data_IF_784875916341
#
_entry.id   IF_784875916341
#
_cell.length_a   1.000
_cell.length_b   1.000
_cell.length_c   1.000
_cell.angle_alpha   90.00
_cell.angle_beta   90.00
_cell.angle_gamma   90.00
#
_symmetry.space_group_name_H-M   'P 1'
#
loop_
_entity.id
_entity.type
_entity.pdbx_description
1 polymer ?
#
# COMPACT_ATOMS: atom_id res chain seq x y z
N UNK A 1 84.47 -8.82 -6.12
CA UNK A 1 84.87 -9.83 -6.78
C UNK A 1 83.90 -11.05 -7.28
N UNK A 2 84.35 -11.77 -8.31
CA UNK A 2 83.05 -12.67 -8.54
C UNK A 2 82.38 -13.22 -7.87
N UNK A 3 82.68 -13.78 -6.92
CA UNK A 3 82.16 -14.10 -5.48
C UNK A 3 80.81 -13.18 -5.15
N UNK A 4 81.33 -12.16 -4.91
CA UNK A 4 80.19 -11.35 -4.65
C UNK A 4 79.46 -11.29 -5.51
N UNK A 5 79.66 -10.82 -6.88
CA UNK A 5 78.83 -10.62 -7.71
C UNK A 5 77.95 -11.62 -8.11
N UNK A 6 78.09 -12.73 -7.50
CA UNK A 6 77.54 -14.19 -7.69
C UNK A 6 76.88 -14.28 -6.24
N UNK A 7 76.48 -13.97 -5.22
CA UNK A 7 76.26 -13.95 -3.91
C UNK A 7 75.05 -12.65 -4.19
N UNK A 8 75.31 -11.44 -4.98
CA UNK A 8 74.23 -10.53 -4.65
C UNK A 8 73.22 -10.84 -6.08
N UNK A 9 73.76 -11.51 -7.22
CA UNK A 9 72.83 -12.37 -8.09
C UNK A 9 71.70 -13.46 -7.58
N UNK A 10 72.69 -14.09 -6.42
CA UNK A 10 72.10 -15.29 -5.43
C UNK A 10 70.59 -14.63 -4.58
N UNK A 11 71.10 -13.18 -4.03
CA UNK A 11 70.41 -12.83 -3.40
C UNK A 11 68.75 -12.25 -4.46
N UNK A 12 69.49 -11.59 -5.65
CA UNK A 12 68.33 -10.43 -6.32
C UNK A 12 67.30 -12.35 -6.58
N UNK A 13 67.60 -13.28 -7.30
CA UNK A 13 66.86 -14.25 -7.55
C UNK A 13 66.37 -15.06 -6.62
N UNK A 14 66.61 -15.04 -5.42
CA UNK A 14 66.03 -15.47 -4.02
C UNK A 14 64.70 -14.48 -3.60
N UNK A 15 65.16 -13.07 -3.89
CA UNK A 15 64.14 -12.07 -4.08
C UNK A 15 63.00 -12.44 -4.85
N UNK A 16 63.32 -12.54 -6.23
CA UNK A 16 62.18 -12.72 -7.34
C UNK A 16 61.25 -13.70 -7.27
N UNK A 17 62.10 -15.16 -7.12
CA UNK A 17 61.08 -16.50 -6.95
C UNK A 17 59.80 -16.38 -6.07
N UNK A 18 60.37 -15.41 -4.82
CA UNK A 18 58.89 -15.05 -3.64
C UNK A 18 57.12 -14.25 -4.44
N UNK A 19 58.11 -13.74 -5.47
CA UNK A 19 57.31 -12.57 -5.63
C UNK A 19 56.88 -13.44 -7.26
N UNK A 20 57.68 -14.32 -7.96
CA UNK A 20 56.95 -14.80 -8.52
C UNK A 20 55.78 -15.73 -8.70
N UNK A 21 56.20 -16.95 -7.55
CA UNK A 21 55.14 -17.48 -6.43
C UNK A 21 53.92 -17.10 -6.44
N UNK A 22 53.97 -15.72 -5.84
CA UNK A 22 52.32 -14.75 -5.31
C UNK A 22 52.19 -14.74 -6.27
N UNK A 23 52.45 -13.68 -7.56
CA UNK A 23 52.06 -13.58 -8.59
C UNK A 23 51.24 -15.07 -9.41
N UNK A 24 51.79 -15.92 -9.39
CA UNK A 24 51.00 -17.52 -9.79
C UNK A 24 49.94 -17.69 -9.12
N UNK A 25 49.99 -17.83 -7.75
CA UNK A 25 49.09 -17.83 -6.68
C UNK A 25 47.58 -16.51 -6.63
N UNK A 26 48.24 -15.64 -7.35
CA UNK A 26 46.68 -14.73 -7.50
C UNK A 26 46.25 -15.00 -8.32
N UNK A 27 47.04 -15.46 -9.73
CA UNK A 27 46.42 -15.90 -11.40
C UNK A 27 45.65 -17.03 -10.76
N UNK A 28 46.22 -18.23 -10.07
CA UNK A 28 45.47 -19.10 -9.93
C UNK A 28 43.77 -19.22 -8.84
N UNK A 29 43.78 -18.25 -7.82
CA UNK A 29 42.84 -17.80 -7.35
C UNK A 29 41.98 -16.98 -8.09
N UNK A 30 42.42 -16.20 -8.97
CA UNK A 30 41.62 -15.86 -10.36
C UNK A 30 41.05 -16.59 -10.75
N UNK A 31 41.58 -17.41 -11.52
CA UNK A 31 41.06 -18.55 -12.07
C UNK A 31 39.81 -19.47 -11.70
N UNK A 32 40.24 -19.55 -10.49
CA UNK A 32 39.19 -20.53 -9.70
C UNK A 32 37.87 -19.86 -9.51
N UNK A 33 37.55 -18.29 -9.52
CA UNK A 33 36.98 -17.51 -9.30
C UNK A 33 36.15 -17.15 -10.44
N UNK A 34 36.39 -17.87 -11.79
CA UNK A 34 35.73 -18.29 -13.22
C UNK A 34 34.59 -18.98 -12.89
N UNK A 35 34.93 -20.48 -12.33
CA UNK A 35 33.63 -20.91 -12.12
C UNK A 35 33.15 -20.57 -10.44
N UNK A 36 32.03 -20.01 -11.24
CA UNK A 36 31.16 -19.95 -10.20
C UNK A 36 30.13 -20.40 -9.72
N UNK A 37 29.66 -21.36 -8.11
CA UNK A 37 29.09 -22.75 -8.37
C UNK A 37 27.82 -21.72 -7.52
N UNK A 38 26.93 -22.66 -7.68
CA UNK A 38 25.36 -21.92 -6.80
C UNK A 38 25.61 -22.57 -5.44
N UNK A 39 25.73 -21.45 -4.06
CA UNK A 39 25.47 -21.68 -2.89
C UNK A 39 24.53 -22.97 -2.56
N UNK A 40 23.43 -22.98 -2.98
CA UNK A 40 22.12 -23.54 -2.99
C UNK A 40 21.39 -24.30 -4.09
N UNK A 41 20.71 -25.18 -3.74
CA UNK A 41 19.85 -25.49 -4.77
C UNK A 41 18.56 -24.68 -4.37
N UNK A 42 18.14 -23.96 -6.10
CA UNK A 42 16.68 -22.86 -6.05
C UNK A 42 16.92 -22.55 -7.46
N UNK A 43 16.04 -21.43 -7.40
CA UNK A 43 15.79 -21.00 -8.88
C UNK A 43 16.41 -19.81 -9.03
N UNK A 44 17.32 -19.77 -10.00
CA UNK A 44 18.42 -18.65 -10.54
C UNK A 44 17.92 -17.91 -11.82
N UNK A 45 18.32 -16.83 -10.86
CA UNK A 45 17.94 -15.36 -11.72
C UNK A 45 19.32 -14.84 -12.08
N UNK A 46 19.32 -15.00 -13.32
CA UNK A 46 20.39 -13.56 -14.17
C UNK A 46 20.06 -12.32 -14.16
N UNK A 47 21.52 -11.87 -13.50
CA UNK A 47 21.28 -10.41 -13.55
C UNK A 47 21.15 -9.91 -15.11
N UNK A 48 20.57 -8.31 -15.27
CA UNK A 48 20.69 -7.46 -16.86
C UNK A 48 21.76 -6.74 -16.29
N UNK A 49 22.74 -6.95 -17.51
CA UNK A 49 23.28 -5.60 -18.28
C UNK A 49 22.22 -4.11 -18.01
N UNK A 50 22.85 -3.26 -18.05
CA UNK A 50 21.98 -2.09 -18.15
C UNK A 50 21.56 -1.64 -19.95
N UNK A 51 22.13 -2.50 -20.53
CA UNK A 51 21.92 -3.03 -22.17
C UNK A 51 20.34 -4.16 -22.29
N UNK A 52 19.65 -4.42 -21.32
CA UNK A 52 18.73 -5.37 -20.95
C UNK A 52 19.09 -6.82 -21.09
N UNK A 53 19.87 -6.88 -21.43
CA UNK A 53 20.81 -8.47 -21.91
C UNK A 53 20.96 -9.01 -20.55
N UNK A 54 20.86 -10.51 -20.54
CA UNK A 54 20.86 -11.21 -19.37
C UNK A 54 22.18 -11.85 -19.38
N UNK A 55 23.02 -11.53 -18.36
CA UNK A 55 24.50 -11.86 -17.94
C UNK A 55 24.55 -13.56 -18.25
N UNK A 56 25.04 -13.98 -19.64
CA UNK A 56 25.49 -15.38 -19.89
C UNK A 56 26.76 -15.93 -19.85
N UNK A 57 26.92 -17.35 -19.71
CA UNK A 57 28.05 -17.35 -20.18
C UNK A 57 28.95 -16.73 -20.94
N UNK A 58 30.34 -16.92 -20.71
CA UNK A 58 31.14 -16.13 -21.42
C UNK A 58 31.61 -14.86 -21.19
N UNK A 59 30.07 -13.92 -20.93
CA UNK A 59 30.28 -12.46 -20.73
C UNK A 59 30.85 -11.90 -20.24
N UNK A 60 31.34 -10.64 -19.79
CA UNK A 60 32.34 -9.56 -19.46
C UNK A 60 31.38 -9.65 -17.55
N UNK A 61 32.56 -9.84 -16.98
CA UNK A 61 32.32 -9.29 -15.37
C UNK A 61 32.49 -8.03 -15.30
N UNK A 62 31.79 -6.76 -14.84
CA UNK A 62 32.66 -5.79 -14.56
C UNK A 62 33.11 -5.83 -12.99
N UNK A 63 34.06 -5.45 -12.81
CA UNK A 63 34.80 -5.63 -11.21
C UNK A 63 33.91 -4.94 -10.14
N UNK A 64 33.46 -3.81 -10.45
CA UNK A 64 32.60 -2.93 -9.89
C UNK A 64 31.39 -3.25 -9.89
N UNK A 65 30.12 -4.42 -10.44
CA UNK A 65 29.35 -4.81 -10.32
C UNK A 65 29.38 -6.26 -10.86
N UNK A 66 30.18 -7.20 -9.77
CA UNK A 66 30.25 -9.02 -9.70
C UNK A 66 29.34 -9.91 -9.85
N UNK A 67 28.26 -9.09 -9.77
CA UNK A 67 26.87 -10.12 -9.39
C UNK A 67 27.18 -10.71 -10.81
N UNK A 68 26.49 -11.74 -11.04
CA UNK A 68 26.36 -12.90 -12.18
C UNK A 68 24.75 -13.08 -11.74
N UNK A 69 24.27 -13.92 -10.69
CA UNK A 69 23.14 -13.83 -11.09
C UNK A 69 22.67 -14.34 -8.94
N UNK A 70 21.15 -13.98 -9.22
CA UNK A 70 20.52 -14.16 -7.77
C UNK A 70 19.70 -15.49 -7.53
N UNK A 71 19.52 -16.03 -6.20
CA UNK A 71 19.24 -16.99 -5.65
C UNK A 71 18.11 -16.89 -4.74
N UNK A 72 16.84 -16.12 -5.06
CA UNK A 72 15.93 -15.84 -4.43
C UNK A 72 15.49 -16.90 -3.30
N UNK A 73 15.12 -16.59 -1.83
CA UNK A 73 14.41 -17.55 -1.25
C UNK A 73 13.09 -17.45 -1.44
N UNK A 74 12.51 -18.63 -1.97
CA UNK A 74 11.26 -18.69 -2.50
C UNK A 74 10.14 -19.07 -1.34
N UNK A 75 10.73 -19.43 0.14
CA UNK A 75 9.85 -19.53 1.03
C UNK A 75 9.33 -18.62 2.00
N UNK A 76 9.58 -17.69 1.73
CA UNK A 76 9.07 -16.19 2.13
C UNK A 76 8.68 -15.72 0.74
N UNK A 77 7.12 -15.06 0.62
CA UNK A 77 7.15 -14.25 -0.46
C UNK A 77 6.73 -12.45 0.01
N UNK A 78 6.69 -11.88 -0.02
CA UNK A 78 6.30 -10.55 0.21
C UNK A 78 5.35 -9.97 -1.01
N UNK A 79 4.58 -9.18 -1.33
CA UNK A 79 4.23 -8.63 -2.09
C UNK A 79 4.01 -6.72 -1.88
N UNK A 80 4.48 -6.12 -3.28
CA UNK A 80 4.73 -4.70 -2.93
C UNK A 80 3.46 -4.04 -3.47
N UNK A 81 3.01 -3.18 -3.06
CA UNK A 81 1.48 -2.35 -3.53
C UNK A 81 1.68 -0.75 -2.71
N UNK A 82 1.34 0.22 -3.74
CA UNK A 82 1.23 1.25 -3.32
C UNK A 82 0.05 2.06 -2.83
N UNK A 83 -0.57 2.64 -1.93
CA UNK A 83 -1.44 3.15 -1.80
C UNK A 83 -1.54 4.70 -1.48
N UNK A 84 -3.12 5.41 -2.06
CA UNK A 84 -3.14 6.37 -1.77
C UNK A 84 -2.65 7.27 -0.31
N UNK A 85 -1.99 9.05 -0.51
CA UNK A 85 -2.22 9.41 0.71
C UNK A 85 -3.65 8.76 1.26
N UNK A 86 -4.44 9.18 0.96
CA UNK A 86 -5.89 9.23 1.69
C UNK A 86 -6.13 7.84 2.29
N UNK A 87 -5.78 6.52 1.55
CA UNK A 87 -6.20 5.16 1.76
C UNK A 87 -5.14 4.61 2.79
N UNK A 88 -3.81 5.42 2.96
CA UNK A 88 -2.56 5.03 3.57
C UNK A 88 -2.66 4.96 4.77
N UNK A 89 -3.70 6.06 5.64
CA UNK A 89 -4.04 6.76 6.44
C UNK A 89 -4.76 5.47 7.53
N UNK A 90 -5.22 4.44 6.43
CA UNK A 90 -6.45 3.24 7.19
C UNK A 90 -5.39 2.01 6.85
N UNK A 91 -4.51 2.22 6.81
CA UNK A 91 -3.80 0.99 7.07
C UNK A 91 -2.16 1.18 7.97
N UNK A 92 -2.53 -0.09 8.41
CA UNK A 92 -1.69 -0.46 9.31
C UNK A 92 -1.10 -1.76 9.54
N UNK A 93 0.30 -1.61 9.96
CA UNK A 93 0.99 -3.26 10.67
C UNK A 93 0.40 -4.02 10.99
N UNK A 94 0.21 -5.36 10.71
CA UNK A 94 -0.76 -6.50 11.17
C UNK A 94 -1.92 -6.67 10.58
N UNK A 95 -2.59 -5.86 9.76
CA UNK A 95 -4.11 -5.81 9.26
C UNK A 95 -3.74 -7.39 7.96
N UNK A 96 -4.79 -8.16 7.81
CA UNK A 96 -5.18 -9.04 7.38
C UNK A 96 -5.05 -8.55 5.63
N UNK A 97 -4.56 -8.82 4.84
CA UNK A 97 -4.53 -8.66 3.37
C UNK A 97 -5.21 -10.41 2.63
N UNK A 98 -6.03 -10.11 1.76
CA UNK A 98 -6.28 -10.90 0.48
C UNK A 98 -5.84 -10.23 -0.89
N UNK A 99 -4.83 -11.13 -0.66
CA UNK A 99 -3.80 -11.54 -2.27
C UNK A 99 -4.43 -12.14 -3.55
N UNK A 100 -5.21 -11.37 -4.47
CA UNK A 100 -5.30 -12.31 -5.89
C UNK A 100 -4.32 -12.03 -6.82
N UNK A 101 -3.95 -12.85 -7.71
CA UNK A 101 -2.91 -13.07 -8.98
C UNK A 101 -3.79 -12.77 -9.78
N UNK A 102 -2.85 -11.58 -10.92
CA UNK A 102 -3.81 -11.06 -12.04
C UNK A 102 -3.97 -12.30 -12.76
N UNK A 103 -2.59 -13.26 -12.75
CA UNK A 103 -2.13 -14.55 -13.92
C UNK A 103 -3.54 -15.83 -13.43
N UNK A 104 -4.50 -15.80 -11.82
CA UNK A 104 -5.36 -16.66 -11.63
C UNK A 104 -5.75 -16.15 -10.62
N UNK A 105 -7.40 -15.43 -11.33
CA UNK A 105 -8.07 -14.34 -10.58
C UNK A 105 -8.67 -15.16 -9.51
N UNK A 106 -9.05 -16.53 -9.59
CA UNK A 106 -9.97 -17.60 -8.56
C UNK A 106 -9.24 -17.99 -7.24
N UNK A 107 -7.46 -18.03 -7.67
CA UNK A 107 -7.10 -18.05 -6.41
C UNK A 107 -6.86 -16.84 -5.55
N UNK A 108 -6.94 -17.41 -4.08
CA UNK A 108 -6.78 -16.15 -3.14
C UNK A 108 -6.08 -16.90 -2.28
N UNK A 109 -4.69 -15.82 -1.54
CA UNK A 109 -3.82 -16.25 -1.18
C UNK A 109 -3.78 -15.05 0.08
N UNK A 110 -3.53 -15.21 1.42
CA UNK A 110 -4.05 -14.60 2.64
C UNK A 110 -2.65 -13.89 2.93
N UNK A 111 -2.30 -12.61 3.58
CA UNK A 111 -1.18 -11.97 3.96
C UNK A 111 -1.17 -11.66 5.05
N UNK A 112 -0.48 -10.52 5.46
CA UNK A 112 -0.03 -9.65 6.66
C UNK A 112 0.35 -8.41 6.42
N UNK A 113 0.22 -6.86 6.58
CA UNK A 113 1.00 -5.64 5.89
C UNK A 113 1.47 -5.61 7.15
N UNK A 114 3.59 -5.96 6.65
CA UNK A 114 4.21 -5.97 7.25
C UNK A 114 4.96 -4.59 8.01
N UNK A 115 4.91 -4.15 6.97
CA UNK A 115 5.31 -2.32 7.04
C UNK A 115 4.50 -1.15 6.16
N UNK A 116 4.39 -0.51 6.55
CA UNK A 116 3.66 0.72 5.39
C UNK A 116 4.86 1.95 5.45
N UNK A 117 5.40 2.44 4.62
CA UNK A 117 6.20 3.53 4.25
C UNK A 117 6.11 5.00 4.89
N UNK A 118 6.47 5.68 5.80
CA UNK A 118 6.08 6.94 6.36
C UNK A 118 6.93 7.91 5.27
N UNK A 119 7.16 7.90 4.09
CA UNK A 119 7.55 8.85 3.15
C UNK A 119 6.59 8.29 1.92
N UNK A 120 5.77 9.52 2.00
CA UNK A 120 5.46 9.01 -0.20
C UNK A 120 6.60 9.23 -0.94
N UNK A 121 6.18 8.73 -2.38
CA UNK A 121 7.19 8.63 -3.58
C UNK A 121 5.92 9.32 -4.36
N UNK A 122 6.34 9.88 -5.31
CA UNK A 122 6.04 10.03 -6.59
C UNK A 122 6.02 9.61 -7.89
N UNK A 123 5.24 8.94 -7.98
CA UNK A 123 5.50 8.07 -9.40
C UNK A 123 5.74 8.52 -10.54
N UNK A 124 6.94 8.10 -11.53
CA UNK A 124 6.84 8.60 -13.25
C UNK A 124 5.42 9.12 -13.84
N UNK A 125 5.06 10.04 -14.24
CA UNK A 125 3.69 10.29 -15.24
C UNK A 125 2.42 10.49 -14.43
N UNK A 126 2.75 10.40 -13.02
CA UNK A 126 1.41 10.85 -12.27
C UNK A 126 1.93 12.01 -10.56
N UNK A 127 0.86 13.00 -10.59
CA UNK A 127 1.04 14.01 -9.91
C UNK A 127 0.67 13.41 -8.19
N UNK A 128 0.16 12.29 -8.12
CA UNK A 128 -0.26 11.61 -6.57
C UNK A 128 0.80 11.20 -6.02
N UNK A 129 0.86 11.03 -4.92
CA UNK A 129 1.72 10.34 -3.76
C UNK A 129 1.37 9.45 -3.35
N UNK A 130 2.07 8.03 -3.60
CA UNK A 130 1.77 6.49 -3.16
C UNK A 130 2.54 6.64 -2.01
N UNK A 131 2.13 6.03 -1.10
CA UNK A 131 3.11 5.22 -0.33
C UNK A 131 3.46 3.57 0.08
N UNK A 132 4.74 3.05 -0.21
CA UNK A 132 4.80 1.80 0.19
C UNK A 132 4.29 1.23 1.09
N UNK A 133 3.40 0.01 0.26
CA UNK A 133 3.22 -0.92 1.12
C UNK A 133 3.65 -2.34 1.21
N UNK A 134 4.30 -2.99 2.24
CA UNK A 134 5.06 -4.18 2.05
C UNK A 134 3.87 -5.12 2.88
N UNK A 135 3.70 -6.20 1.94
CA UNK A 135 2.43 -7.26 2.44
C UNK A 135 3.44 -9.22 2.24
N UNK A 136 3.56 -9.66 3.63
CA UNK A 136 4.05 -10.66 3.63
C UNK A 136 2.88 -11.38 3.28
N UNK A 137 3.23 -12.86 2.47
CA UNK A 137 2.11 -13.85 2.17
C UNK A 137 2.57 -14.64 2.98
N UNK A 138 1.16 -15.50 3.33
CA UNK A 138 1.07 -16.45 4.85
C UNK A 138 1.58 -17.95 3.83
N UNK A 139 1.41 -18.13 2.68
CA UNK A 139 1.28 -19.25 2.21
C UNK A 139 2.69 -19.59 0.94
N UNK A 140 3.52 -20.78 1.69
CA UNK A 140 4.15 -20.87 0.50
C UNK A 140 3.41 -21.50 -0.28
N UNK A 141 3.78 -21.07 -2.07
CA UNK A 141 3.02 -21.86 -2.79
C UNK A 141 4.39 -21.61 -4.27
N UNK A 142 4.32 -22.67 -4.41
CA UNK A 142 5.24 -23.34 -5.52
C UNK A 142 4.48 -22.56 -6.89
N UNK A 143 3.54 -21.68 -7.03
CA UNK A 143 3.16 -21.80 -8.36
C UNK A 143 3.91 -20.23 -8.67
N UNK A 144 4.33 -19.47 -7.10
CA UNK A 144 4.14 -17.72 -6.59
C UNK A 144 6.18 -17.91 -7.78
N UNK A 145 5.55 -16.88 -8.67
CA UNK A 145 7.39 -16.20 -8.81
C UNK A 145 7.57 -15.39 -8.90
N UNK A 146 8.63 -14.58 -8.15
CA UNK A 146 9.45 -13.15 -8.42
C UNK A 146 8.37 -12.19 -9.95
N UNK A 147 7.85 -11.12 -9.70
CA UNK A 147 7.58 -10.27 -10.76
C UNK A 147 6.04 -10.68 -10.94
N UNK A 148 5.73 -11.29 -10.17
CA UNK A 148 4.39 -11.41 -10.75
C UNK A 148 3.69 -9.86 -10.37
N UNK A 149 2.65 -10.15 -10.92
CA UNK A 149 1.69 -8.99 -10.29
C UNK A 149 0.22 -9.24 -9.04
N UNK A 150 -0.04 -8.51 -8.34
CA UNK A 150 -1.03 -9.54 -7.20
C UNK A 150 -1.53 -7.95 -7.37
N UNK A 151 -2.86 -8.39 -7.38
CA UNK A 151 -3.89 -7.01 -6.29
C UNK A 151 -3.96 -7.30 -4.79
N UNK A 152 -3.97 -6.49 -4.00
CA UNK A 152 -3.96 -6.21 -2.66
C UNK A 152 -5.38 -6.31 -1.89
N UNK A 153 -6.31 -6.44 -1.22
CA UNK A 153 -7.45 -5.89 -0.37
C UNK A 153 -6.99 -6.17 0.78
N UNK A 154 -7.09 -4.85 1.33
CA UNK A 154 -6.44 -4.94 3.07
C UNK A 154 -7.60 -4.76 3.34
N UNK A 155 -7.84 -5.48 4.40
CA UNK A 155 -9.04 -5.35 5.43
C UNK A 155 -8.33 -4.32 6.65
N UNK A 156 -9.08 -3.17 6.22
CA UNK A 156 -8.78 -1.67 7.19
C UNK A 156 -9.77 -1.61 8.37
N UNK A 157 -10.60 -2.33 8.38
CA UNK A 157 -11.87 -2.55 9.53
C UNK A 157 -12.42 -3.94 9.67
N UNK A 158 -13.26 -4.27 10.65
CA UNK A 158 -14.31 -5.25 10.58
C UNK A 158 -15.25 -4.67 11.92
N UNK A 159 -16.25 -4.86 11.31
CA UNK A 159 -17.26 -4.77 12.34
C UNK A 159 -18.05 -5.44 12.93
N UNK A 160 -17.97 -6.27 13.50
CA UNK A 160 -19.23 -7.22 13.76
C UNK A 160 -20.51 -7.04 14.12
N UNK A 161 -21.54 -8.38 14.01
CA UNK A 161 -22.73 -7.31 13.87
C UNK A 161 -23.29 -6.09 13.57
N UNK A 162 -22.88 -5.85 12.88
CA UNK A 162 -23.53 -4.21 12.02
C UNK A 162 -24.77 -4.65 11.69
N UNK A 163 -25.68 -3.89 11.23
CA UNK A 163 -26.70 -3.91 10.79
C UNK A 163 -26.14 -3.20 9.04
N UNK A 164 -26.19 -3.69 7.86
CA UNK A 164 -25.67 -3.19 7.12
C UNK A 164 -27.04 -3.21 6.12
N UNK A 165 -26.96 -2.61 4.84
CA UNK A 165 -27.98 -1.65 3.76
C UNK A 165 -27.25 -1.50 2.31
N UNK A 166 -27.60 -2.00 1.53
CA UNK A 166 -26.83 -1.52 -0.15
C UNK A 166 -26.43 0.08 0.06
N UNK A 167 -25.52 0.36 -0.42
CA UNK A 167 -25.54 1.68 -0.35
C UNK A 167 -26.48 2.32 -1.44
N UNK A 168 -26.88 1.89 -2.80
CA UNK A 168 -28.37 2.05 -3.21
C UNK A 168 -29.04 2.35 -2.40
N UNK A 169 -29.18 1.53 -1.46
CA UNK A 169 -30.57 2.15 -0.65
C UNK A 169 -30.92 3.31 0.09
N UNK A 170 -29.36 3.86 0.34
CA UNK A 170 -29.33 5.10 0.81
C UNK A 170 -29.52 6.14 0.02
N UNK A 171 -30.41 7.16 0.12
CA UNK A 171 -30.70 8.31 -0.54
C UNK A 171 -30.86 9.58 0.19
N UNK A 172 -29.97 10.74 -0.41
CA UNK A 172 -30.46 12.06 0.55
C UNK A 172 -31.46 12.64 0.32
N UNK A 173 -32.43 13.15 1.28
CA UNK A 173 -33.09 13.66 1.30
C UNK A 173 -33.27 15.22 1.84
N UNK A 174 -33.15 16.35 1.28
CA UNK A 174 -32.49 17.56 2.25
C UNK A 174 -31.36 17.64 3.32
N UNK A 175 -29.91 16.91 2.41
CA UNK A 175 -29.09 16.54 2.96
C UNK A 175 -29.04 15.51 4.24
N UNK A 176 -30.49 14.82 5.05
CA UNK A 176 -30.34 13.90 5.55
C UNK A 176 -30.65 12.44 5.06
N UNK A 177 -29.62 11.51 5.38
CA UNK A 177 -29.37 10.02 5.04
C UNK A 177 -31.33 9.69 5.32
N UNK A 178 -31.70 8.97 4.10
CA UNK A 178 -33.02 8.23 3.87
C UNK A 178 -33.41 6.75 3.10
N UNK A 179 -34.02 6.04 3.96
CA UNK A 179 -34.34 4.79 3.37
C UNK A 179 -35.80 4.23 2.83
N UNK A 180 -35.93 3.78 1.91
CA UNK A 180 -37.50 3.34 1.72
C UNK A 180 -37.73 2.30 2.35
N UNK A 181 -38.57 1.95 4.11
CA UNK A 181 -38.73 0.73 4.57
C UNK A 181 -40.04 0.47 4.48
N UNK A 182 -40.29 -0.68 3.70
CA UNK A 182 -41.43 -1.21 3.66
C UNK A 182 -41.99 -1.97 5.11
N UNK A 183 -42.74 -1.26 5.57
CA UNK A 183 -44.04 -1.21 6.90
C UNK A 183 -45.50 -2.17 6.14
N UNK A 184 -45.51 -3.33 6.29
CA UNK A 184 -46.50 -3.79 5.41
C UNK A 184 -46.98 -3.93 4.34
N UNK A 185 -48.30 -3.24 4.11
CA UNK A 185 -48.54 -2.69 2.60
C UNK A 185 -47.94 -1.39 2.17
N UNK A 186 -47.18 -0.54 3.15
CA UNK A 186 -47.32 0.95 2.88
C UNK A 186 -45.21 0.85 2.72
N UNK A 187 -45.04 1.91 2.25
CA UNK A 187 -43.41 2.57 2.09
C UNK A 187 -43.42 3.68 3.33
N UNK A 188 -42.36 3.51 3.91
CA UNK A 188 -42.24 4.94 4.71
C UNK A 188 -40.80 5.58 4.53
N UNK A 189 -40.45 6.59 4.78
CA UNK A 189 -39.46 7.20 4.20
C UNK A 189 -38.57 7.42 5.43
N UNK A 190 -38.13 6.51 6.30
CA UNK A 190 -37.40 6.56 7.77
C UNK A 190 -35.56 7.27 7.07
N UNK A 191 -35.57 7.96 7.89
CA UNK A 191 -34.73 8.96 8.46
C UNK A 191 -33.32 7.30 9.05
N UNK A 192 -32.28 7.61 8.76
CA UNK A 192 -31.23 6.57 9.23
C UNK A 192 -30.28 7.25 9.36
N UNK A 193 -29.19 7.06 10.97
CA UNK A 193 -27.86 7.49 10.74
C UNK A 193 -26.93 6.42 9.95
N UNK A 194 -25.95 6.92 9.40
CA UNK A 194 -25.05 5.84 8.82
C UNK A 194 -24.02 5.61 9.57
N UNK A 195 -23.00 4.71 9.49
CA UNK A 195 -21.80 4.43 10.21
C UNK A 195 -20.73 4.58 9.12
N UNK A 196 -19.56 3.62 8.93
CA UNK A 196 -18.57 3.36 8.44
C UNK A 196 -19.67 2.81 7.30
N UNK A 197 -18.56 2.66 6.02
CA UNK A 197 -19.04 2.65 4.58
C UNK A 197 -18.11 2.17 3.73
N UNK A 198 -18.78 1.13 2.30
CA UNK A 198 -17.84 0.61 1.85
C UNK A 198 -18.39 1.01 0.12
N UNK A 199 -17.82 0.20 -1.39
CA UNK A 199 -18.01 0.62 -2.16
C UNK A 199 -19.34 0.26 -2.83
N UNK A 200 -19.89 -0.49 -1.70
CA UNK A 200 -20.89 -1.37 -1.61
C UNK A 200 -22.20 -1.15 -0.47
N UNK A 201 -21.67 -1.19 0.28
CA UNK A 201 -22.63 -1.46 1.73
C UNK A 201 -21.96 0.02 2.54
N UNK A 202 -23.43 0.29 3.57
CA UNK A 202 -23.08 1.18 4.02
C UNK A 202 -23.74 1.05 5.60
N UNK A 203 -22.95 0.54 6.59
CA UNK A 203 -23.57 0.53 8.09
C UNK A 203 -24.33 1.36 8.53
N UNK A 204 -25.77 0.98 8.83
CA UNK A 204 -26.69 1.72 10.08
C UNK A 204 -26.10 1.42 11.09
N UNK A 205 -26.07 2.58 12.25
CA UNK A 205 -26.14 2.90 13.61
C UNK A 205 -27.50 2.95 13.87
N UNK A 206 -28.68 3.89 13.72
CA UNK A 206 -29.38 3.74 13.74
C UNK A 206 -30.94 4.28 12.75
N UNK A 207 -31.73 3.66 12.63
CA UNK A 207 -32.82 3.82 12.15
C UNK A 207 -33.93 2.50 11.65
N UNK A 208 -32.82 1.32 11.62
CA UNK A 208 -33.34 0.12 10.86
C UNK A 208 -33.36 -0.63 12.14
N UNK A 209 -34.07 -2.02 11.93
CA UNK A 209 -34.36 -3.05 12.59
C UNK A 209 -33.86 -4.32 11.59
N UNK A 210 -33.42 -5.39 12.50
CA UNK A 210 -32.56 -6.85 11.68
C UNK A 210 -34.02 -7.40 11.14
N UNK A 211 -34.14 -7.55 9.80
CA UNK A 211 -35.54 -8.02 9.09
C UNK A 211 -35.99 -7.00 8.58
N UNK A 212 -35.39 -6.01 8.55
CA UNK A 212 -36.66 -4.32 7.45
C UNK A 212 -36.09 -4.67 6.37
N UNK A 213 -37.44 -4.66 5.42
CA UNK A 213 -36.94 -4.69 4.08
C UNK A 213 -36.77 -3.10 3.83
N UNK A 214 -35.67 -3.12 2.58
CA UNK A 214 -35.35 -1.61 2.44
C UNK A 214 -35.43 -1.97 0.58
N UNK A 215 -35.87 -0.71 0.56
CA UNK A 215 -36.07 -0.48 -1.34
C UNK A 215 -34.61 -0.04 -1.84
N UNK A 216 -33.93 -0.51 -3.02
CA UNK A 216 -33.09 -0.31 -3.82
C UNK A 216 -33.22 1.01 -4.21
N UNK A 217 -34.35 1.20 -4.97
CA UNK A 217 -34.74 2.19 -5.71
C UNK A 217 -35.90 2.90 -5.13
N UNK A 218 -35.99 4.73 -4.77
CA UNK A 218 -37.01 5.46 -4.57
C UNK A 218 -38.45 5.56 -5.51
N UNK A 219 -39.59 4.84 -4.53
CA UNK A 219 -40.66 4.55 -5.07
C UNK A 219 -41.55 5.85 -5.75
N UNK A 220 -42.16 5.60 -6.71
CA UNK A 220 -43.03 6.21 -7.25
C UNK A 220 -43.74 7.40 -6.26
N UNK A 221 -43.01 9.13 -6.29
CA UNK A 221 -43.63 10.27 -5.39
C UNK A 221 -42.74 10.45 -3.95
N UNK A 222 -41.56 9.69 -4.64
CA UNK A 222 -40.91 9.69 -3.04
C UNK A 222 -40.40 11.28 -2.59
N UNK A 223 -40.71 11.58 -3.46
CA UNK A 223 -40.02 13.88 -2.91
C UNK A 223 -41.22 14.30 -1.88
N UNK A 224 -42.40 13.50 -2.48
CA UNK A 224 -43.83 13.76 -1.31
C UNK A 224 -43.79 13.19 -0.40
N UNK A 225 -43.34 12.50 0.09
CA UNK A 225 -43.64 11.12 1.21
C UNK A 225 -42.51 12.08 2.38
N UNK A 226 -43.36 12.38 3.66
CA UNK A 226 -43.06 12.32 4.77
C UNK A 226 -41.77 11.55 5.39
N UNK A 227 -40.82 12.67 5.88
CA UNK A 227 -39.58 11.67 6.53
C UNK A 227 -40.11 11.35 8.00
N UNK A 228 -39.95 9.76 8.36
CA UNK A 228 -40.14 9.40 10.02
C UNK A 228 -38.79 9.93 10.32
N UNK A 229 -38.97 10.42 11.30
CA UNK A 229 -37.62 11.46 12.00
C UNK A 229 -37.15 10.68 12.91
N UNK A 230 -35.40 10.20 13.42
CA UNK A 230 -35.02 9.21 14.36
C UNK A 230 -35.53 10.48 15.80
N UNK A 231 -35.46 10.09 16.84
CA UNK A 231 -35.92 10.44 17.92
C UNK A 231 -34.50 10.98 18.51
N UNK A 232 -35.11 12.68 18.48
CA UNK A 232 -33.06 13.42 18.64
C UNK A 232 -32.22 13.65 17.51
N UNK A 233 -33.20 13.65 16.68
CA UNK A 233 -32.17 14.21 15.37
C UNK A 233 -32.27 15.65 15.18
N UNK A 234 -31.25 16.43 15.22
CA UNK A 234 -31.26 17.70 15.02
C UNK A 234 -31.40 18.54 13.23
N UNK A 235 -30.62 17.47 12.42
CA UNK A 235 -30.49 17.65 11.07
C UNK A 235 -31.52 18.03 10.36
N UNK A 236 -31.24 19.26 9.75
CA UNK A 236 -32.48 19.96 8.71
C UNK A 236 -33.66 20.91 9.38
N UNK A 237 -33.47 21.05 10.96
CA UNK A 237 -34.34 22.10 11.64
C UNK A 237 -33.92 23.45 10.72
N UNK A 238 -34.78 24.31 9.98
CA UNK A 238 -34.88 25.62 9.53
C UNK A 238 -34.29 25.79 10.35
N UNK A 239 -33.29 26.62 10.23
CA UNK A 239 -32.14 27.95 11.20
C UNK A 239 -33.79 29.26 10.58
N UNK A 240 -34.28 29.56 11.77
CA UNK A 240 -35.17 30.91 11.34
C UNK A 240 -34.51 31.71 11.66
N UNK A 241 -33.77 31.92 10.78
CA UNK A 241 -32.51 33.65 10.64
C UNK A 241 -33.94 34.58 10.71
N UNK A 242 -34.68 35.18 12.13
CA UNK A 242 -34.94 36.15 12.33
C UNK A 242 -34.71 36.50 13.35
N UNK A 243 -33.47 36.68 13.35
CA UNK A 243 -32.86 38.03 14.59
C UNK A 243 -32.51 39.12 14.17
N UNK A 244 -33.18 39.83 14.20
CA UNK A 244 -32.73 41.60 14.09
C UNK A 244 -31.58 41.80 14.64
N UNK A 245 -30.90 42.56 14.07
CA UNK A 245 -29.65 43.00 14.82
C UNK A 245 -29.91 44.44 15.88
N UNK A 246 -30.20 44.31 16.59
CA UNK A 246 -29.93 45.21 17.79
C UNK A 246 -29.07 46.23 17.72
N UNK A 247 -29.49 47.63 16.94
CA UNK A 247 -28.45 48.79 16.51
C UNK A 247 -28.20 49.13 18.69
N UNK A 248 -27.09 48.99 18.80
CA UNK A 248 -26.56 49.79 20.59
C UNK A 248 -25.52 50.49 19.90
N UNK A 249 -25.41 51.54 20.28
CA UNK A 249 -24.86 53.06 20.48
C UNK A 249 -23.33 52.85 20.48
N UNK A 250 -22.91 53.88 19.69
CA UNK A 250 -21.45 54.32 19.74
C UNK A 250 -20.87 54.91 20.97
N UNK A 251 -19.74 54.20 21.16
CA UNK A 251 -18.57 54.76 22.41
C UNK A 251 -17.49 55.37 21.47
N UNK A 252 -16.82 56.51 22.37
CA UNK A 252 -16.21 57.27 20.96
C UNK A 252 -14.68 56.68 21.00
N UNK A 253 -13.60 57.07 20.28
CA UNK A 253 -12.30 56.72 20.14
C UNK A 253 -11.87 57.81 21.00
N UNK A 254 -10.51 57.02 21.52
CA UNK A 254 -9.66 57.88 22.46
C UNK A 254 -8.44 57.66 21.09
N UNK A 255 -7.75 58.38 21.19
CA UNK A 255 -6.60 58.97 20.81
C UNK A 255 -5.17 58.64 21.49
N UNK A 256 -4.38 57.94 20.76
CA UNK A 256 -3.19 57.42 21.37
C UNK A 256 -2.24 58.45 20.19
N UNK A 257 -1.40 59.13 21.09
CA UNK A 257 0.15 60.35 21.27
C UNK A 257 1.19 58.99 20.20
N UNK A 258 1.59 59.83 19.14
CA UNK A 258 2.91 59.53 18.81
C UNK A 258 4.42 60.37 20.15
N UNK A 259 5.09 58.97 20.04
CA UNK A 259 6.21 59.28 20.89
C UNK A 259 7.40 59.18 19.92
N UNK A 260 8.17 59.66 19.45
CA UNK A 260 9.51 59.93 19.21
C UNK A 260 10.18 58.59 18.83
#
# INVERSE_FOLDING_TARGET
TRVEQAKAKMTEIGADVPRQRNLLNIVQNVMAGFTIKAPASGMVIYVREWNGKKKTAGGQVNPWEPTVATLPDLTQMESITYANEIDVRRIAVGQEVTLSLDSDPNKRLTGTVRQVANVGEQRPNSDAKVFEVVVTVAQSDTSLRPGMTTSNAVRTQRIPNALFVPLEAVTASNDIPVVYKRSGVRVVKQEVQTGAMNDNEVVIVRGLEAGDEVLLVPPTGAQAMEIVRLPGSTAGRPTDSTATPSRDTAAPARTVPRGN
#
